data_IF_609498652498
#
_entry.id   IF_609498652498
#
_cell.length_a   1.000
_cell.length_b   1.000
_cell.length_c   1.000
_cell.angle_alpha   90.00
_cell.angle_beta   90.00
_cell.angle_gamma   90.00
#
_symmetry.space_group_name_H-M   'P 1'
#
loop_
_entity.id
_entity.type
_entity.pdbx_description
1 polymer ?
#
# COMPACT_ATOMS: atom_id res chain seq x y z
N UNK A 1 -15.71 7.67 -20.24
CA UNK A 1 -16.15 7.39 -19.13
C UNK A 1 -15.94 5.71 -18.81
N UNK A 2 -15.09 4.94 -19.40
CA UNK A 2 -14.46 3.85 -19.20
C UNK A 2 -13.27 3.51 -18.63
N UNK A 3 -12.50 4.84 -18.85
CA UNK A 3 -10.91 4.84 -17.97
C UNK A 3 -11.17 5.37 -16.79
N UNK A 4 -12.00 6.14 -16.11
CA UNK A 4 -12.26 6.33 -14.56
C UNK A 4 -12.46 5.55 -13.71
N UNK A 5 -13.69 4.14 -14.51
CA UNK A 5 -14.02 3.37 -14.00
C UNK A 5 -13.09 1.97 -14.01
N UNK A 6 -12.07 2.02 -15.16
CA UNK A 6 -10.85 1.15 -14.94
C UNK A 6 -10.34 1.24 -13.58
N UNK A 7 -9.92 2.44 -13.38
CA UNK A 7 -8.94 2.86 -12.32
C UNK A 7 -9.51 2.30 -10.56
N UNK A 8 -10.71 2.31 -10.99
CA UNK A 8 -11.09 1.20 -9.75
C UNK A 8 -10.79 0.14 -9.33
N UNK A 9 -10.61 -0.76 -10.41
CA UNK A 9 -9.99 -2.38 -9.93
C UNK A 9 -8.73 -1.68 -9.61
N UNK A 10 -8.23 -1.07 -9.38
CA UNK A 10 -6.58 -0.95 -8.86
C UNK A 10 -6.79 -1.52 -6.99
N UNK A 11 -8.33 -1.49 -6.30
CA UNK A 11 -8.96 -1.07 -5.22
C UNK A 11 -8.72 -2.71 -5.21
N UNK A 12 -8.96 -3.92 -5.82
CA UNK A 12 -8.91 -5.45 -6.10
C UNK A 12 -7.80 -5.95 -6.15
N UNK A 13 -6.89 -5.49 -7.37
CA UNK A 13 -5.44 -6.07 -7.98
C UNK A 13 -4.46 -4.84 -6.86
N UNK A 14 -4.72 -4.06 -6.06
CA UNK A 14 -3.56 -3.79 -4.86
C UNK A 14 -3.86 -4.79 -4.01
N UNK A 15 -4.88 -5.07 -3.31
CA UNK A 15 -4.42 -6.32 -1.98
C UNK A 15 -4.27 -7.82 -2.70
N UNK A 16 -4.97 -7.74 -4.11
CA UNK A 16 -4.21 -9.30 -4.32
C UNK A 16 -2.84 -9.42 -4.66
N UNK A 17 -1.96 -8.48 -5.31
CA UNK A 17 -0.54 -8.32 -5.58
C UNK A 17 0.31 -8.39 -4.57
N UNK A 18 -0.48 -7.49 -3.39
CA UNK A 18 0.07 -7.05 -2.17
C UNK A 18 0.26 -9.04 -1.50
N UNK A 19 -0.82 -9.55 -1.11
CA UNK A 19 -1.48 -11.03 -0.78
C UNK A 19 -0.29 -11.89 -1.30
N UNK A 20 -0.60 -12.19 -2.69
CA UNK A 20 0.45 -12.84 -3.41
C UNK A 20 1.83 -12.63 -3.28
N UNK A 21 2.10 -11.71 -3.06
CA UNK A 21 3.59 -11.22 -2.57
C UNK A 21 3.89 -12.01 -1.14
N UNK A 22 3.27 -12.16 -0.46
CA UNK A 22 3.51 -12.49 1.25
C UNK A 22 3.55 -14.01 1.28
N UNK A 23 2.60 -14.46 0.38
CA UNK A 23 2.06 -15.77 0.29
C UNK A 23 3.26 -16.35 -0.29
N UNK A 24 3.75 -16.20 -1.56
CA UNK A 24 4.91 -16.74 -2.53
C UNK A 24 6.18 -16.42 -1.80
N UNK A 25 5.75 -15.36 -1.06
CA UNK A 25 7.38 -14.76 -0.74
C UNK A 25 8.04 -16.07 0.85
N UNK A 26 6.87 -15.79 1.59
CA UNK A 26 6.79 -16.59 2.51
C UNK A 26 7.15 -18.57 2.48
N UNK A 27 6.52 -18.77 1.28
CA UNK A 27 7.01 -19.87 0.95
C UNK A 27 8.13 -20.44 0.38
N UNK A 28 8.76 -19.34 -0.77
CA UNK A 28 10.52 -19.78 -0.78
C UNK A 28 11.14 -19.71 -0.12
N UNK A 29 10.96 -18.59 0.81
CA UNK A 29 11.92 -18.05 2.23
C UNK A 29 12.29 -19.15 3.31
N UNK A 30 13.31 -19.84 3.57
CA UNK A 30 13.47 -20.64 4.61
C UNK A 30 13.32 -19.83 6.07
N UNK A 31 12.59 -20.33 6.79
CA UNK A 31 12.52 -20.12 8.10
C UNK A 31 11.14 -18.94 8.14
N UNK A 32 10.66 -18.20 7.02
CA UNK A 32 9.68 -17.23 7.23
C UNK A 32 8.57 -17.78 8.18
N UNK A 33 7.81 -16.90 8.78
CA UNK A 33 6.94 -17.53 9.82
C UNK A 33 5.80 -16.18 9.65
N UNK A 34 4.49 -16.74 9.32
CA UNK A 34 3.73 -15.38 8.98
C UNK A 34 2.89 -14.98 10.10
N UNK A 35 3.52 -15.22 11.54
CA UNK A 35 3.39 -14.46 12.44
C UNK A 35 4.30 -13.75 13.42
N UNK A 36 5.72 -14.07 12.93
CA UNK A 36 6.87 -13.80 13.92
C UNK A 36 7.19 -12.44 12.79
N UNK A 37 7.17 -13.24 11.04
CA UNK A 37 8.40 -11.93 10.15
C UNK A 37 6.99 -10.82 9.82
N UNK A 38 7.68 -9.88 9.10
CA UNK A 38 6.33 -8.52 8.55
C UNK A 38 7.24 -9.07 7.09
N UNK A 39 5.83 -8.71 6.22
CA UNK A 39 5.75 -8.14 4.52
C UNK A 39 7.53 -7.58 4.48
N UNK A 40 7.63 -6.85 5.41
CA UNK A 40 9.59 -5.95 4.65
C UNK A 40 10.55 -6.84 4.73
N UNK A 41 10.14 -8.26 5.47
CA UNK A 41 11.28 -9.02 6.11
C UNK A 41 11.86 -9.24 4.42
N UNK A 42 10.36 -9.31 3.95
CA UNK A 42 10.79 -10.33 2.16
C UNK A 42 11.52 -9.13 1.61
N UNK A 43 11.79 -8.17 1.94
CA UNK A 43 12.19 -6.56 0.61
C UNK A 43 13.56 -6.21 1.32
N UNK A 44 14.19 -7.22 2.49
CA UNK A 44 15.19 -6.55 3.03
C UNK A 44 16.65 -6.69 1.77
N UNK A 45 17.59 -5.79 2.29
CA UNK A 45 18.86 -5.40 1.75
C UNK A 45 19.48 -6.76 1.74
N UNK A 46 20.22 -7.01 0.61
CA UNK A 46 20.82 -8.67 0.22
C UNK A 46 19.89 -9.46 0.47
N UNK A 47 18.43 -9.81 0.36
CA UNK A 47 17.61 -10.84 0.28
C UNK A 47 17.29 -11.13 -1.11
N UNK A 48 17.55 -12.50 -1.99
CA UNK A 48 17.46 -13.24 -3.06
C UNK A 48 16.25 -13.30 -3.67
N UNK A 49 15.73 -12.44 -3.17
CA UNK A 49 14.22 -12.13 -3.57
C UNK A 49 13.64 -10.83 -4.74
N UNK A 50 14.24 -10.96 -5.68
CA UNK A 50 13.79 -9.77 -6.66
C UNK A 50 12.24 -9.45 -6.75
N UNK A 51 11.77 -10.92 -6.64
CA UNK A 51 10.20 -10.93 -7.09
C UNK A 51 9.42 -10.47 -6.05
N UNK A 52 9.62 -10.62 -5.36
CA UNK A 52 8.99 -9.97 -4.04
C UNK A 52 8.81 -8.29 -3.79
N UNK A 53 10.00 -7.79 -4.35
CA UNK A 53 10.13 -6.48 -4.66
C UNK A 53 9.57 -5.91 -6.13
N UNK A 54 9.21 -6.72 -7.04
CA UNK A 54 8.12 -6.85 -8.22
C UNK A 54 6.53 -6.59 -7.47
N UNK A 55 6.43 -7.92 -6.99
CA UNK A 55 4.87 -7.98 -6.68
C UNK A 55 4.59 -6.49 -5.95
N UNK A 56 5.32 -6.38 -5.16
CA UNK A 56 5.23 -4.40 -3.94
C UNK A 56 4.91 -3.83 -4.58
N UNK A 57 5.70 -4.02 -5.56
CA UNK A 57 5.76 -2.45 -6.51
C UNK A 57 4.69 -2.52 -7.49
N UNK A 58 4.15 -3.85 -8.51
CA UNK A 58 2.97 -3.48 -8.73
C UNK A 58 1.60 -3.27 -7.81
N UNK A 59 1.56 -4.04 -6.91
CA UNK A 59 0.52 -3.64 -5.95
C UNK A 59 0.59 -2.17 -5.59
N UNK A 60 1.79 -1.48 -4.95
CA UNK A 60 2.02 -0.08 -4.62
C UNK A 60 1.47 0.69 -5.94
N UNK A 61 2.18 0.64 -6.82
CA UNK A 61 1.10 1.12 -8.80
C UNK A 61 -0.05 1.00 -8.46
N UNK A 62 -0.78 -0.12 -8.27
CA UNK A 62 -2.29 -0.80 -8.48
C UNK A 62 -2.89 0.53 -7.24
N UNK A 63 -2.57 0.50 -6.22
CA UNK A 63 -2.41 1.80 -4.97
C UNK A 63 -2.73 3.04 -5.67
N UNK A 64 -2.33 3.71 -5.96
CA UNK A 64 -1.63 4.86 -6.90
C UNK A 64 -3.11 4.81 -8.07
N UNK A 65 -3.23 3.53 -8.26
CA UNK A 65 -4.04 3.91 -9.80
C UNK A 65 -5.75 4.43 -8.87
N UNK A 66 -5.81 2.97 -8.12
CA UNK A 66 -6.91 3.30 -6.96
C UNK A 66 -7.20 4.65 -6.28
N UNK A 67 -6.42 5.41 -5.96
CA UNK A 67 -6.16 6.63 -5.43
C UNK A 67 -7.17 7.52 -6.45
N UNK A 68 -6.03 7.65 -7.37
CA UNK A 68 -6.25 8.16 -8.50
C UNK A 68 -7.95 8.26 -9.15
N UNK A 69 -7.97 6.97 -9.00
CA UNK A 69 -9.84 6.59 -9.25
C UNK A 69 -10.83 6.96 -8.75
N UNK A 70 -10.38 7.35 -7.41
CA UNK A 70 -11.39 7.47 -6.32
C UNK A 70 -11.59 9.32 -6.30
N UNK A 71 -10.19 9.89 -6.22
CA UNK A 71 -10.10 11.65 -6.49
C UNK A 71 -10.97 11.54 -7.73
N UNK A 72 -10.78 10.73 -9.10
CA UNK A 72 -11.54 11.17 -9.97
C UNK A 72 -13.23 11.19 -10.19
N UNK A 73 -13.10 10.02 -8.95
CA UNK A 73 -14.82 9.72 -9.60
C UNK A 73 -15.78 10.34 -8.03
N UNK A 74 -14.79 10.97 -7.05
CA UNK A 74 -15.84 11.87 -6.13
C UNK A 74 -15.10 12.76 -5.70
N UNK A 75 -14.83 13.73 -6.38
CA UNK A 75 -14.10 15.20 -6.26
C UNK A 75 -14.67 16.08 -6.15
N UNK A 76 -16.24 16.25 -6.01
CA UNK A 76 -17.37 16.59 -5.21
C UNK A 76 -17.30 16.47 -3.72
N UNK A 77 -16.99 15.28 -3.28
CA UNK A 77 -17.19 14.72 -1.92
C UNK A 77 -15.31 15.15 -1.47
N UNK A 78 -14.87 15.79 -0.56
CA UNK A 78 -13.23 16.54 -0.13
C UNK A 78 -13.45 15.79 0.86
N UNK A 79 -13.96 14.53 1.54
CA UNK A 79 -13.57 13.86 2.34
C UNK A 79 -12.90 12.52 1.76
N UNK A 80 -14.00 11.75 0.83
CA UNK A 80 -13.76 10.91 -0.11
C UNK A 80 -12.61 11.11 -0.85
N UNK A 81 -12.22 12.30 -1.47
CA UNK A 81 -11.24 12.95 -2.60
C UNK A 81 -9.77 12.85 -1.20
N UNK A 82 -9.77 13.29 -0.35
CA UNK A 82 -8.58 13.13 0.50
C UNK A 82 -8.32 11.72 1.13
N UNK A 83 -9.15 10.66 1.23
CA UNK A 83 -9.21 8.99 1.75
C UNK A 83 -8.36 8.54 0.17
N UNK A 84 -8.31 8.95 -0.98
CA UNK A 84 -8.21 8.66 -1.95
C UNK A 84 -6.73 9.33 -2.17
N UNK A 85 -6.02 10.86 -1.74
CA UNK A 85 -4.91 11.25 -1.86
C UNK A 85 -4.38 10.36 -0.83
N UNK A 86 -4.66 9.62 0.43
CA UNK A 86 -3.69 8.96 1.01
C UNK A 86 -3.77 7.98 1.01
N UNK A 87 -4.26 7.10 -0.40
CA UNK A 87 -3.87 5.80 -0.74
C UNK A 87 -3.10 6.22 -1.78
N UNK A 88 -2.67 7.19 -2.21
CA UNK A 88 -2.34 7.64 -3.83
C UNK A 88 -0.28 7.96 -2.93
N UNK A 89 -0.34 8.66 -1.64
CA UNK A 89 0.52 8.93 -1.20
C UNK A 89 0.90 7.91 -0.22
N UNK A 90 -0.05 6.39 -0.30
CA UNK A 90 0.93 5.38 0.70
C UNK A 90 1.49 3.81 -0.59
N UNK A 91 0.38 4.70 -1.90
CA UNK A 91 1.35 3.84 -2.42
C UNK A 91 2.79 4.55 -3.39
N UNK A 92 2.98 5.51 -3.31
CA UNK A 92 4.13 6.19 -3.78
C UNK A 92 4.97 5.71 -2.18
N UNK A 93 4.88 5.92 -0.90
CA UNK A 93 6.16 5.64 0.28
C UNK A 93 6.18 4.22 -0.52
N UNK A 94 5.16 3.34 -0.69
CA UNK A 94 5.76 1.53 -1.08
C UNK A 94 7.11 1.58 -2.07
N UNK A 95 6.33 2.38 -3.01
CA UNK A 95 7.61 2.68 -4.25
C UNK A 95 9.11 2.45 -3.50
N UNK A 96 9.26 4.45 -2.65
CA UNK A 96 9.80 4.12 -2.42
C UNK A 96 11.14 3.43 -1.18
N UNK A 97 10.26 2.67 -0.27
CA UNK A 97 10.12 1.59 0.49
C UNK A 97 10.96 0.69 0.04
N UNK A 98 10.06 0.25 -1.64
CA UNK A 98 11.09 -1.45 -2.03
C UNK A 98 11.37 -0.49 -2.70
N UNK A 99 12.32 0.12 -2.65
CA UNK A 99 13.45 0.61 -4.23
C UNK A 99 14.64 1.38 -3.33
N UNK A 100 14.49 2.36 -2.89
CA UNK A 100 15.25 3.76 -2.41
C UNK A 100 15.37 3.51 -1.13
N UNK A 101 14.61 3.17 -0.29
CA UNK A 101 15.14 2.99 1.37
C UNK A 101 14.33 1.71 1.60
N UNK A 102 15.03 0.69 1.77
CA UNK A 102 15.13 -1.14 1.51
C UNK A 102 15.20 -0.68 3.03
N UNK A 103 14.70 -2.15 3.61
CA UNK A 103 14.56 -2.04 5.15
C UNK A 103 16.00 -2.68 5.75
N UNK A 104 16.96 -2.35 6.77
CA UNK A 104 17.68 -3.12 7.12
C UNK A 104 17.58 -4.61 7.56
N UNK A 105 18.84 -5.48 7.65
CA UNK A 105 18.35 -6.16 8.46
C UNK A 105 18.37 -6.36 9.93
N UNK A 106 17.75 -7.63 10.24
CA UNK A 106 17.05 -7.22 11.55
C UNK A 106 18.56 -7.42 12.36
N UNK A 107 18.81 -6.95 13.09
CA UNK A 107 19.80 -6.87 14.48
C UNK A 107 21.65 -6.37 13.41
N UNK A 108 20.79 -5.92 12.90
CA UNK A 108 22.14 -4.43 12.24
C UNK A 108 21.87 -3.44 12.64
N UNK A 109 23.10 -2.68 12.58
CA UNK A 109 22.52 -0.95 12.69
C UNK A 109 22.45 -0.52 12.08
N UNK A 110 21.28 0.73 12.58
CA UNK A 110 20.33 1.33 11.61
C UNK A 110 20.73 2.21 10.61
N UNK A 111 20.84 1.70 9.49
CA UNK A 111 21.74 3.03 8.08
C UNK A 111 20.19 3.71 7.86
N UNK A 112 21.03 5.13 6.98
CA UNK A 112 19.73 5.68 6.98
C UNK A 112 18.74 5.58 5.58
N UNK A 113 19.09 4.72 4.94
CA UNK A 113 17.71 4.36 4.41
C UNK A 113 16.70 2.97 4.96
N UNK A 114 17.63 2.19 5.75
CA UNK A 114 16.14 1.83 6.85
C UNK A 114 15.69 2.79 7.92
N UNK A 115 16.49 3.55 8.20
CA UNK A 115 15.40 5.07 9.25
C UNK A 115 14.43 5.62 8.33
N UNK A 116 14.73 5.59 7.19
CA UNK A 116 13.85 6.46 6.62
C UNK A 116 12.51 5.58 6.03
N UNK A 117 12.78 3.89 6.01
CA UNK A 117 12.04 2.75 6.07
C UNK A 117 11.11 2.84 6.63
N UNK A 118 11.80 2.88 7.90
CA UNK A 118 10.25 2.96 9.16
C UNK A 118 9.81 4.14 9.19
N UNK A 119 10.20 5.42 8.92
CA UNK A 119 9.45 6.52 8.77
C UNK A 119 8.00 6.48 7.63
N UNK A 120 8.86 5.83 6.74
CA UNK A 120 7.35 5.76 5.75
C UNK A 120 6.63 4.94 5.75
N UNK A 121 6.82 4.05 6.62
CA UNK A 121 5.72 2.50 6.72
C UNK A 121 5.05 3.47 7.85
N UNK A 122 5.73 4.08 8.59
CA UNK A 122 4.44 4.52 10.33
C UNK A 122 3.72 5.70 9.63
N UNK A 123 4.37 6.26 8.90
CA UNK A 123 3.36 7.52 8.66
C UNK A 123 1.90 7.08 7.70
N UNK A 124 2.75 5.75 6.46
CA UNK A 124 1.61 5.30 5.51
C UNK A 124 0.57 4.19 6.72
N UNK A 125 1.03 3.71 7.94
CA UNK A 125 -0.07 3.13 8.75
C UNK A 125 -1.02 4.38 9.57
N UNK A 126 -0.33 5.28 10.13
CA UNK A 126 -1.44 6.41 10.09
C UNK A 126 -2.15 7.11 8.89
N UNK A 127 -1.91 6.59 8.18
CA UNK A 127 -2.88 6.96 6.82
C UNK A 127 -4.04 6.32 6.37
N UNK A 128 -3.59 4.67 6.53
CA UNK A 128 -4.28 3.72 6.65
C UNK A 128 -5.36 3.65 7.44
N UNK A 129 -5.02 3.97 8.75
CA UNK A 129 -5.95 4.22 9.61
C UNK A 129 -7.34 5.40 9.18
N UNK A 130 -6.39 6.70 8.88
CA UNK A 130 -7.48 7.63 8.52
C UNK A 130 -8.21 7.40 7.07
N UNK A 131 -7.89 6.46 6.53
CA UNK A 131 -8.75 6.31 4.78
C UNK A 131 -10.10 5.62 5.37
N UNK A 132 -10.18 4.70 6.40
CA UNK A 132 -11.50 4.22 6.51
C UNK A 132 -12.73 5.25 7.03
N UNK A 133 -12.37 6.31 8.12
CA UNK A 133 -13.70 7.04 8.24
C UNK A 133 -13.07 8.26 7.29
N UNK A 134 -12.54 8.71 6.66
CA UNK A 134 -12.51 9.65 5.74
C UNK A 134 -13.59 9.34 4.18
N UNK A 135 -13.37 7.88 3.89
CA UNK A 135 -13.59 7.19 2.93
C UNK A 135 -15.58 6.77 2.87
N UNK A 136 -15.39 6.23 4.64
CA UNK A 136 -17.05 5.98 4.87
C UNK A 136 -17.77 6.94 5.16
N UNK A 137 -17.16 7.97 6.24
CA UNK A 137 -18.33 8.87 6.57
C UNK A 137 -18.27 10.08 5.09
N UNK A 138 -17.90 10.17 4.52
CA UNK A 138 -17.91 10.47 2.88
C UNK A 138 -18.43 9.99 2.50
N UNK A 139 -18.87 8.18 1.86
CA UNK A 139 -19.91 7.57 1.47
C UNK A 139 -21.13 7.90 2.16
N UNK A 140 -21.07 7.52 3.59
CA UNK A 140 -22.59 7.64 4.35
C UNK A 140 -23.09 8.92 4.18
N UNK A 141 -22.65 10.05 3.94
CA UNK A 141 -23.25 11.55 3.52
C UNK A 141 -23.94 11.54 1.99
N UNK A 142 -23.81 10.40 1.16
CA UNK A 142 -24.36 10.48 0.42
C UNK A 142 -25.64 9.85 0.18
N UNK A 143 -26.38 10.05 -0.64
CA UNK A 143 -28.24 9.92 -0.74
C UNK A 143 -28.64 8.13 -0.92
N UNK A 144 -27.03 8.08 -2.04
CA UNK A 144 -26.82 6.70 -2.24
C UNK A 144 -26.60 5.31 -1.32
N UNK A 145 -26.27 6.21 -0.44
CA UNK A 145 -25.41 4.96 0.40
C UNK A 145 -26.57 5.45 2.04
N UNK A 146 -27.30 5.96 1.94
CA UNK A 146 -28.29 6.27 3.43
C UNK A 146 -28.88 4.79 3.66
N UNK A 147 -28.56 4.09 4.73
CA UNK A 147 -28.78 2.25 5.04
C UNK A 147 -28.86 1.64 4.94
N UNK A 148 -27.39 1.73 4.22
CA UNK A 148 -26.42 0.52 4.66
C UNK A 148 -25.28 0.98 5.50
#
# INVERSE_FOLDING_TARGET
>A
MKLKKALLYGGILAPFFYLLNDIVGGIITPNYNYIINTVSDLTKAGSTYTLGSILLFISAIFSILFGLGIMINYKKSKLIFFGGLMLLIIGIFNIFTGTIFPQDPIGTESTFPGIMHLVLVGISLIFTFLILPFIGIGLYKKKQWKGY
#
